data_IF_945091986179
#
_entry.id   IF_945091986179
#
_cell.length_a   1.000
_cell.length_b   1.000
_cell.length_c   1.000
_cell.angle_alpha   90.00
_cell.angle_beta   90.00
_cell.angle_gamma   90.00
#
_symmetry.space_group_name_H-M   'P 1'
#
loop_
_entity.id
_entity.type
_entity.pdbx_description
1 polymer ?
#
# COMPACT_ATOMS: atom_id res chain seq x y z
N UNK A 1 10.66 -17.00 11.91
CA UNK A 1 9.98 -16.25 11.74
C UNK A 1 9.35 -16.43 10.23
N UNK A 2 10.44 -16.30 9.55
CA UNK A 2 9.47 -16.56 7.39
C UNK A 2 8.75 -17.50 7.48
N UNK A 3 8.92 -18.59 8.42
CA UNK A 3 7.95 -19.77 7.93
C UNK A 3 6.56 -19.59 9.18
N UNK A 4 6.87 -19.00 10.05
CA UNK A 4 5.43 -18.50 10.74
C UNK A 4 4.92 -17.04 10.11
N UNK A 5 5.69 -16.69 9.33
CA UNK A 5 4.85 -15.72 8.42
C UNK A 5 4.28 -15.92 6.91
N UNK A 6 4.76 -17.09 6.80
CA UNK A 6 3.73 -17.79 5.78
C UNK A 6 2.31 -17.81 5.95
N UNK A 7 1.62 -17.59 4.80
CA UNK A 7 -0.03 -17.30 4.65
C UNK A 7 -0.73 -18.16 5.58
N UNK A 8 -0.21 -19.26 4.92
CA UNK A 8 -0.73 -20.85 5.33
C UNK A 8 -1.07 -20.94 6.44
N UNK A 9 0.13 -20.51 7.18
CA UNK A 9 0.51 -20.36 9.08
C UNK A 9 -0.10 -19.94 9.70
N UNK A 10 -0.69 -18.49 8.88
CA UNK A 10 -1.42 -17.30 9.65
C UNK A 10 -2.36 -17.73 9.85
N UNK A 11 -3.02 -18.11 8.25
CA UNK A 11 -4.34 -18.77 8.30
C UNK A 11 -4.44 -19.77 9.55
N UNK A 12 -3.57 -20.94 9.66
CA UNK A 12 -3.95 -21.15 10.47
C UNK A 12 -3.84 -21.20 12.36
N UNK A 13 -3.22 -20.27 12.42
CA UNK A 13 -3.28 -19.32 13.72
C UNK A 13 -4.27 -19.12 14.09
N UNK A 14 -4.68 -18.26 13.43
CA UNK A 14 -6.61 -17.41 13.55
C UNK A 14 -7.41 -18.47 13.23
N UNK A 15 -7.58 -19.44 12.42
CA UNK A 15 -8.32 -20.38 12.75
C UNK A 15 -8.41 -21.40 13.81
N UNK A 16 -6.69 -21.39 14.43
CA UNK A 16 -7.23 -22.51 15.64
C UNK A 16 -7.69 -21.50 16.90
N UNK A 17 -8.03 -20.31 16.73
CA UNK A 17 -8.28 -19.21 17.88
C UNK A 17 -9.80 -18.46 17.20
N UNK A 18 -10.66 -19.02 18.21
CA UNK A 18 -12.30 -17.88 17.93
C UNK A 18 -11.38 -16.12 17.86
N UNK A 19 -10.87 -15.89 16.30
CA UNK A 19 -11.14 -15.04 16.44
C UNK A 19 -11.81 -14.00 15.90
N UNK A 20 -13.03 -14.25 15.86
CA UNK A 20 -14.35 -14.25 15.54
C UNK A 20 -14.95 -12.24 15.65
N UNK A 21 -14.16 -11.89 17.04
CA UNK A 21 -14.58 -10.80 17.45
C UNK A 21 -13.22 -10.21 16.67
N UNK A 22 -12.59 -10.59 16.02
CA UNK A 22 -11.66 -10.27 15.34
C UNK A 22 -10.09 -9.68 16.37
N UNK A 23 -9.17 -9.33 15.38
CA UNK A 23 -7.64 -9.80 16.02
C UNK A 23 -6.95 -8.11 15.94
N UNK A 24 -5.83 -8.10 16.48
CA UNK A 24 -4.76 -6.53 16.18
C UNK A 24 -3.38 -7.86 16.03
N UNK A 25 -3.19 -6.82 15.21
CA UNK A 25 -1.46 -7.18 15.26
C UNK A 25 -0.67 -6.30 15.90
N UNK A 26 0.29 -6.82 16.63
CA UNK A 26 1.34 -5.77 17.12
C UNK A 26 2.83 -6.11 17.14
N UNK A 27 3.67 -5.81 16.33
CA UNK A 27 4.73 -6.15 16.07
C UNK A 27 5.87 -5.28 16.24
N UNK A 28 6.96 -5.53 16.51
CA UNK A 28 8.31 -5.18 16.25
C UNK A 28 9.16 -6.21 15.71
N UNK A 29 9.37 -5.63 14.49
CA UNK A 29 9.83 -7.17 13.04
C UNK A 29 11.08 -6.60 12.73
N UNK A 30 12.10 -7.40 12.29
CA UNK A 30 13.09 -7.37 11.60
C UNK A 30 12.97 -6.65 10.36
N UNK A 31 14.13 -5.48 10.41
CA UNK A 31 13.73 -4.61 8.90
C UNK A 31 13.31 -5.11 7.28
N UNK A 32 14.28 -6.19 7.47
CA UNK A 32 14.46 -6.93 6.21
C UNK A 32 12.95 -7.54 5.39
N UNK A 33 11.93 -8.02 6.48
CA UNK A 33 10.93 -8.56 6.78
C UNK A 33 9.41 -7.56 6.50
N UNK A 34 9.95 -6.23 6.57
CA UNK A 34 9.07 -5.26 6.43
C UNK A 34 7.90 -5.15 5.41
N UNK A 35 8.75 -5.28 4.01
CA UNK A 35 7.95 -5.33 2.69
C UNK A 35 6.96 -6.73 2.44
N UNK A 36 7.93 -7.82 3.08
CA UNK A 36 7.02 -8.97 2.84
C UNK A 36 5.86 -9.30 3.73
N UNK A 37 5.90 -8.52 5.11
CA UNK A 37 4.59 -8.51 6.00
C UNK A 37 3.72 -7.51 5.77
N UNK A 38 4.04 -6.10 4.92
CA UNK A 38 2.50 -5.02 4.40
C UNK A 38 2.25 -6.16 3.45
N UNK A 39 2.92 -7.17 2.75
CA UNK A 39 2.11 -7.64 1.16
C UNK A 39 1.35 -8.80 2.15
N UNK A 40 1.59 -9.50 3.06
CA UNK A 40 1.08 -10.29 3.78
C UNK A 40 -0.36 -9.82 4.18
N UNK A 41 -0.28 -8.34 4.81
CA UNK A 41 -1.34 -7.73 5.09
C UNK A 41 -2.47 -7.64 4.70
N UNK A 42 -1.44 -6.60 3.48
CA UNK A 42 -2.63 -6.47 2.21
C UNK A 42 -3.40 -7.48 1.67
N UNK A 43 -2.71 -8.96 1.34
CA UNK A 43 -3.89 -10.53 1.07
C UNK A 43 -4.85 -10.71 2.22
N UNK A 44 -4.56 -10.54 3.29
CA UNK A 44 -5.65 -10.97 4.64
C UNK A 44 -6.60 -10.03 4.20
N UNK A 45 -6.58 -8.68 3.58
CA UNK A 45 -7.87 -7.80 3.66
C UNK A 45 -9.22 -8.19 2.70
N UNK A 46 -8.61 -9.32 1.83
CA UNK A 46 -9.45 -9.77 0.73
C UNK A 46 -10.21 -11.11 1.79
N UNK A 47 -9.33 -11.55 2.88
CA UNK A 47 -10.23 -12.66 3.84
C UNK A 47 -11.20 -12.44 4.65
N UNK A 48 -12.48 -13.05 5.43
CA UNK A 48 -13.17 -13.35 6.43
C UNK A 48 -12.45 -12.42 7.46
N UNK A 49 -11.71 -13.35 8.09
CA UNK A 49 -10.79 -13.18 9.27
C UNK A 49 -9.59 -11.92 9.15
N UNK A 50 -10.20 -10.87 8.83
CA UNK A 50 -8.86 -9.54 8.92
C UNK A 50 -8.52 -9.36 10.25
N UNK A 51 -7.23 -8.27 10.50
CA UNK A 51 -6.88 -7.81 11.24
C UNK A 51 -7.72 -6.47 11.42
N UNK A 52 -8.06 -5.99 12.59
CA UNK A 52 -8.85 -4.81 13.05
C UNK A 52 -8.37 -3.49 12.98
N UNK A 53 -6.99 -3.62 13.40
CA UNK A 53 -6.25 -2.92 13.92
C UNK A 53 -4.45 -3.55 13.87
N UNK A 54 -3.66 -2.96 12.90
CA UNK A 54 -2.39 -3.21 13.17
C UNK A 54 -0.94 -2.18 13.72
N UNK A 55 -0.50 -2.36 14.14
CA UNK A 55 0.69 -1.61 14.78
C UNK A 55 1.96 -2.49 14.62
N UNK A 56 2.78 -1.68 13.74
CA UNK A 56 4.54 -2.04 13.67
C UNK A 56 5.05 -0.90 13.93
N UNK A 57 6.59 -1.53 14.20
CA UNK A 57 7.79 -0.63 14.14
C UNK A 57 8.40 -1.12 12.96
N UNK A 58 8.23 0.16 12.01
CA UNK A 58 9.38 -0.48 10.90
C UNK A 58 10.22 1.27 11.15
N UNK A 59 11.56 0.86 9.74
CA UNK A 59 12.52 1.82 9.37
C UNK A 59 11.87 3.36 9.41
N UNK A 60 12.12 4.36 10.11
CA UNK A 60 11.69 5.31 9.93
C UNK A 60 11.16 5.91 8.21
N UNK A 61 12.33 5.73 7.29
CA UNK A 61 11.90 5.80 5.38
C UNK A 61 10.67 5.28 5.53
N UNK A 62 10.95 4.18 5.97
CA UNK A 62 9.67 3.09 5.41
C UNK A 62 8.21 3.25 5.66
N UNK A 63 8.24 4.07 7.33
CA UNK A 63 6.61 4.87 7.20
C UNK A 63 7.17 6.37 6.65
N UNK A 64 7.51 6.60 6.20
CA UNK A 64 7.61 8.04 5.94
C UNK A 64 7.31 7.77 4.08
N UNK A 65 7.33 6.71 3.72
CA UNK A 65 7.12 6.16 2.50
C UNK A 65 5.91 5.60 2.00
N UNK A 66 5.07 4.91 3.01
CA UNK A 66 3.85 4.66 3.69
C UNK A 66 2.77 5.78 3.66
N UNK A 67 3.31 6.66 4.49
CA UNK A 67 1.96 7.51 4.45
C UNK A 67 2.38 9.01 3.65
N UNK A 68 3.31 8.84 2.74
CA UNK A 68 3.41 10.04 1.66
C UNK A 68 2.31 10.13 0.83
N UNK A 69 1.99 11.74 0.67
CA UNK A 69 0.98 12.15 0.00
C UNK A 69 1.59 13.21 -1.14
N UNK A 70 0.75 13.60 -2.20
CA UNK A 70 1.13 14.30 -3.27
C UNK A 70 2.19 15.54 -3.13
N UNK A 71 3.60 16.05 -3.36
CA UNK A 71 3.98 15.74 -4.69
C UNK A 71 4.76 14.38 -4.72
N UNK A 72 4.71 13.35 -3.29
CA UNK A 72 5.95 12.55 -3.05
C UNK A 72 5.69 10.80 -3.08
N UNK A 73 4.34 10.70 -3.30
CA UNK A 73 3.37 9.60 -3.61
C UNK A 73 4.53 8.91 -3.87
N UNK A 74 4.17 7.14 -3.96
CA UNK A 74 5.38 6.07 -4.58
C UNK A 74 4.45 4.52 -4.78
N UNK A 75 4.84 4.09 -4.66
CA UNK A 75 3.82 2.73 -5.16
C UNK A 75 3.68 2.10 -4.12
N UNK A 76 4.44 2.23 -3.05
CA UNK A 76 4.12 1.41 -1.26
C UNK A 76 2.74 2.32 -1.04
N UNK A 77 3.11 3.52 -0.86
CA UNK A 77 2.33 4.40 -0.33
C UNK A 77 0.82 4.20 -0.98
N UNK A 78 0.48 4.32 -2.58
CA UNK A 78 -0.91 4.15 -3.02
C UNK A 78 -1.22 2.79 -2.85
N UNK A 79 -0.99 1.72 -2.78
CA UNK A 79 -1.20 0.58 -2.32
C UNK A 79 -1.23 0.07 -1.23
N UNK A 80 -0.18 0.84 0.06
CA UNK A 80 -0.20 0.59 1.61
C UNK A 80 -2.18 1.30 2.35
N UNK A 81 -2.49 2.63 1.20
CA UNK A 81 -3.98 3.41 1.38
C UNK A 81 -4.65 2.88 1.12
N UNK A 82 -4.42 2.29 -0.03
CA UNK A 82 -5.89 1.57 -0.87
C UNK A 82 -6.29 0.13 -0.05
N UNK A 83 -5.63 -0.23 1.30
CA UNK A 83 -6.21 -1.40 2.01
C UNK A 83 -5.92 -0.75 3.64
N UNK A 84 -5.53 0.53 3.87
CA UNK A 84 -5.22 0.88 5.54
C UNK A 84 -5.64 2.52 4.88
N UNK A 85 -5.75 2.75 5.89
CA UNK A 85 -5.73 3.89 6.66
C UNK A 85 -4.34 4.02 7.61
N UNK A 86 -3.59 4.73 6.80
CA UNK A 86 -2.09 4.56 7.77
C UNK A 86 -1.84 6.23 8.77
N UNK A 87 -0.93 6.13 9.59
CA UNK A 87 -0.41 7.08 10.41
C UNK A 87 1.29 6.42 10.97
N UNK A 88 2.01 7.32 11.26
CA UNK A 88 2.90 7.40 11.73
C UNK A 88 2.58 7.94 13.64
N UNK A 89 2.87 7.21 14.19
CA UNK A 89 2.02 7.54 15.77
C UNK A 89 3.43 8.32 16.39
N UNK A 90 5.01 7.89 16.12
CA UNK A 90 6.12 7.80 16.67
C UNK A 90 7.12 7.43 16.14
N UNK A 91 8.19 8.58 16.29
CA UNK A 91 9.79 8.11 15.75
C UNK A 91 10.28 7.90 17.21
N UNK A 92 10.98 6.46 17.01
CA UNK A 92 11.99 6.79 17.77
C UNK A 92 13.47 6.21 17.12
N UNK A 93 14.07 7.07 18.09
CA UNK A 93 15.59 7.45 17.78
C UNK A 93 16.65 6.18 18.00
N UNK A 94 17.65 5.47 17.10
CA UNK A 94 18.11 4.83 17.33
C UNK A 94 19.10 4.66 18.42
N UNK A 95 19.03 5.67 19.30
CA UNK A 95 20.02 5.62 20.31
C UNK A 95 18.88 4.53 21.76
N UNK A 96 17.71 4.51 21.63
CA UNK A 96 16.76 3.85 22.12
C UNK A 96 16.85 2.51 22.35
N UNK A 97 17.79 1.82 21.74
CA UNK A 97 17.93 0.67 21.44
C UNK A 97 19.47 -0.08 21.40
N UNK A 98 19.64 -0.85 22.28
CA UNK A 98 21.02 -1.49 22.73
C UNK A 98 20.81 -3.00 21.87
N UNK A 99 22.07 -2.90 20.71
CA UNK A 99 22.86 -2.13 20.27
C UNK A 99 22.00 -1.42 19.58
N UNK A 100 22.46 -0.38 19.11
CA UNK A 100 21.96 0.44 18.30
C UNK A 100 21.76 0.27 17.03
N UNK A 101 20.74 0.57 16.08
CA UNK A 101 20.35 0.04 14.44
C UNK A 101 21.60 1.35 13.49
N UNK A 102 21.29 1.09 12.76
CA UNK A 102 22.13 2.07 11.48
C UNK A 102 20.82 3.17 11.38
N UNK A 103 19.41 3.02 11.63
CA UNK A 103 18.63 4.11 11.49
C UNK A 103 17.94 4.42 12.45
N UNK A 104 17.10 5.10 12.02
CA UNK A 104 15.57 5.83 13.50
C UNK A 104 14.91 4.68 12.65
N UNK A 105 14.01 4.58 13.71
CA UNK A 105 12.39 4.03 13.56
C UNK A 105 11.38 4.58 13.91
N UNK A 106 10.56 3.66 13.11
CA UNK A 106 8.74 4.41 13.50
C UNK A 106 8.20 3.44 13.55
N UNK A 107 6.68 4.16 14.57
CA UNK A 107 5.98 3.02 15.21
C UNK A 107 4.74 3.53 14.09
N UNK A 108 4.55 2.83 13.06
CA UNK A 108 2.55 3.02 12.28
C UNK A 108 1.94 2.30 12.82
N UNK A 109 0.58 3.04 12.64
CA UNK A 109 -0.50 2.54 12.84
C UNK A 109 -1.37 2.00 11.31
N UNK A 110 -1.72 1.06 10.90
CA UNK A 110 -2.91 1.18 9.94
C UNK A 110 -4.13 0.25 10.22
N UNK A 111 -5.07 0.90 9.61
CA UNK A 111 -6.71 0.34 9.99
C UNK A 111 -7.00 -0.03 8.49
N UNK A 112 -7.73 -1.40 8.70
CA UNK A 112 -7.71 -2.16 7.33
C UNK A 112 -9.19 -0.63 7.13
N UNK A 113 -9.20 -0.78 5.44
CA UNK A 113 -10.78 0.24 5.14
C UNK A 113 -11.36 -0.73 4.65
N UNK A 114 -13.02 -0.41 4.75
CA UNK A 114 -14.50 -0.80 3.66
C UNK A 114 -13.86 0.16 2.37
N UNK A 115 -13.31 -1.11 1.46
CA UNK A 115 -13.40 -0.78 0.17
C UNK A 115 -14.06 -1.78 -0.60
N UNK A 116 -14.82 -1.29 -1.51
CA UNK A 116 -15.57 -1.83 -2.28
C UNK A 116 -14.87 -3.03 -3.62
N UNK A 117 -13.68 -2.01 -3.77
CA UNK A 117 -12.59 -3.17 -4.81
C UNK A 117 -11.73 -3.92 -4.29
N UNK A 118 -11.47 -4.15 -2.72
CA UNK A 118 -10.96 -4.69 -2.23
C UNK A 118 -11.75 -6.40 -2.39
N UNK A 119 -13.29 -6.07 -2.13
CA UNK A 119 -13.92 -7.38 -1.93
C UNK A 119 -14.21 -7.89 -3.66
N UNK A 120 -13.81 -7.69 -4.72
CA UNK A 120 -13.96 -7.94 -5.81
C UNK A 120 -12.67 -8.58 -6.41
N UNK A 121 -11.64 -9.73 -6.09
CA UNK A 121 -10.84 -9.89 -6.61
C UNK A 121 -9.69 -9.70 -7.79
N UNK A 122 -11.15 -9.34 -8.94
CA UNK A 122 -11.01 -9.24 -10.36
C UNK A 122 -10.35 -7.66 -10.65
N UNK A 123 -11.23 -6.75 -9.87
CA UNK A 123 -10.88 -5.51 -9.55
C UNK A 123 -9.53 -4.98 -8.94
N UNK A 124 -9.53 -6.09 -8.02
CA UNK A 124 -8.54 -5.59 -6.91
C UNK A 124 -6.94 -5.89 -8.19
N UNK A 125 -7.14 -6.87 -8.35
CA UNK A 125 -5.91 -7.01 -9.23
C UNK A 125 -5.83 -6.15 -10.39
N UNK A 126 -6.74 -5.84 -11.53
CA UNK A 126 -6.42 -4.52 -12.31
C UNK A 126 -5.96 -3.39 -11.83
N UNK A 127 -6.76 -2.98 -10.87
CA UNK A 127 -5.94 -1.83 -9.69
C UNK A 127 -4.43 -1.85 -9.68
N UNK A 128 -4.30 -2.96 -8.73
CA UNK A 128 -2.54 -3.36 -8.62
C UNK A 128 -2.23 -2.80 -9.52
N UNK A 129 -2.49 -3.54 -11.11
CA UNK A 129 -1.70 -3.81 -12.42
C UNK A 129 -1.52 -2.52 -12.88
N UNK A 130 -2.66 -1.46 -12.99
CA UNK A 130 -2.19 -0.27 -13.41
C UNK A 130 -1.66 0.60 -11.93
N UNK A 131 -1.70 0.53 -10.97
CA UNK A 131 -0.61 1.30 -10.23
C UNK A 131 0.81 0.98 -10.46
N UNK A 132 1.32 -0.28 -10.47
CA UNK A 132 2.14 -0.83 -10.52
C UNK A 132 3.00 -0.55 -12.10
N UNK A 133 1.92 -0.55 -13.26
CA UNK A 133 2.38 0.26 -14.51
C UNK A 133 2.69 1.75 -14.58
N UNK A 134 1.74 2.12 -13.64
CA UNK A 134 2.24 4.04 -13.61
C UNK A 134 3.03 4.13 -12.78
N UNK A 135 3.96 3.27 -11.76
CA UNK A 135 5.20 3.52 -11.22
C UNK A 135 6.53 2.72 -11.99
N UNK A 136 6.44 2.41 -12.98
CA UNK A 136 7.19 1.12 -13.47
C UNK A 136 8.69 2.38 -13.39
N UNK A 137 8.42 3.56 -13.83
CA UNK A 137 9.42 4.41 -14.43
C UNK A 137 9.29 5.63 -13.52
N UNK A 138 9.62 5.84 -12.24
CA UNK A 138 9.26 6.84 -11.68
C UNK A 138 8.94 8.20 -12.15
N UNK A 139 10.64 8.46 -12.59
CA UNK A 139 11.30 9.52 -13.15
C UNK A 139 10.13 10.54 -14.40
N UNK A 140 9.45 9.35 -15.29
CA UNK A 140 8.93 9.67 -16.57
C UNK A 140 7.11 9.87 -16.05
N UNK A 141 6.90 10.69 -16.69
CA UNK A 141 5.34 11.26 -17.10
C UNK A 141 4.39 9.88 -16.72
N UNK A 142 3.27 10.28 -16.29
CA UNK A 142 1.95 9.20 -15.85
C UNK A 142 1.62 8.24 -17.27
N UNK A 143 1.28 9.58 -18.34
CA UNK A 143 1.51 8.71 -19.87
C UNK A 143 2.26 8.18 -20.56
N UNK A 144 3.66 8.16 -20.18
CA UNK A 144 4.53 7.25 -20.60
C UNK A 144 4.76 6.05 -19.78
N UNK A 145 4.79 5.95 -18.76
CA UNK A 145 4.29 5.06 -18.39
C UNK A 145 2.52 4.05 -18.64
N UNK A 146 1.30 4.81 -18.47
CA UNK A 146 0.37 3.82 -18.80
C UNK A 146 0.34 3.27 -20.12
N UNK A 147 0.79 4.43 -21.03
CA UNK A 147 0.70 3.60 -22.63
C UNK A 147 1.25 2.12 -22.84
N UNK A 148 1.79 1.73 -21.94
CA UNK A 148 2.22 0.11 -22.41
C UNK A 148 1.13 -0.89 -21.82
N UNK A 149 -0.14 0.00 -21.29
CA UNK A 149 -1.22 -1.07 -21.06
C UNK A 149 -2.56 -0.25 -21.36
N UNK A 150 -2.50 0.91 -21.73
CA UNK A 150 -3.90 1.71 -22.05
C UNK A 150 -3.68 2.63 -23.44
N UNK A 151 -4.33 2.89 -24.44
CA UNK A 151 -3.93 3.47 -25.71
C UNK A 151 -3.73 5.23 -25.13
N UNK A 152 -2.77 5.44 -25.88
CA UNK A 152 -2.12 6.89 -25.87
C UNK A 152 -2.92 7.69 -25.49
N UNK A 153 -4.08 7.96 -26.53
CA UNK A 153 -5.56 8.89 -26.68
C UNK A 153 -6.25 8.90 -25.57
N UNK A 154 -6.57 7.65 -25.07
CA UNK A 154 -7.50 7.57 -24.19
C UNK A 154 -7.05 8.26 -22.67
N UNK A 155 -5.45 7.96 -22.22
CA UNK A 155 -4.77 8.73 -21.17
C UNK A 155 -4.95 10.38 -21.43
N UNK A 156 -4.43 10.37 -22.69
CA UNK A 156 -4.41 12.44 -22.96
C UNK A 156 -5.53 12.61 -22.33
N UNK A 157 -6.89 12.36 -23.33
CA UNK A 157 -8.34 12.44 -23.28
C UNK A 157 -8.67 12.70 -21.85
N UNK A 158 -8.12 11.31 -21.29
CA UNK A 158 -8.30 11.48 -19.14
C UNK A 158 -7.57 12.80 -18.91
N UNK A 159 -6.50 13.13 -18.81
CA UNK A 159 -5.92 14.02 -18.78
C UNK A 159 -6.11 15.55 -18.74
N UNK A 160 -6.71 15.82 -19.99
CA UNK A 160 -6.85 17.46 -20.46
C UNK A 160 -8.49 17.02 -20.26
N UNK A 161 -9.55 16.43 -19.76
CA UNK A 161 -10.89 16.31 -19.43
C UNK A 161 -10.70 16.68 -17.59
N UNK A 162 -9.77 16.28 -16.77
CA UNK A 162 -9.24 16.45 -15.55
C UNK A 162 -8.37 17.46 -15.50
N UNK A 163 -8.37 18.63 -16.40
CA UNK A 163 -7.20 19.68 -16.12
C UNK A 163 -5.83 19.28 -15.26
N UNK A 164 -5.18 17.70 -15.59
CA UNK A 164 -4.18 17.24 -15.19
C UNK A 164 -3.26 17.37 -16.56
N UNK A 165 -1.60 18.06 -16.18
CA UNK A 165 -0.73 18.03 -17.35
C UNK A 165 -0.13 17.00 -17.60
N UNK A 166 0.04 16.90 -18.99
CA UNK A 166 0.37 15.78 -19.98
C UNK A 166 1.88 15.86 -19.49
N UNK A 167 2.48 16.35 -18.55
CA UNK A 167 3.48 15.99 -17.99
C UNK A 167 3.72 15.45 -16.48
N UNK A 168 2.36 15.31 -16.17
CA UNK A 168 2.40 14.47 -14.67
C UNK A 168 3.15 13.62 -14.43
N UNK A 169 3.56 13.41 -13.20
CA UNK A 169 4.37 12.45 -12.36
C UNK A 169 3.22 11.52 -11.99
N UNK A 170 3.66 9.94 -11.84
CA UNK A 170 2.44 9.21 -10.61
C UNK A 170 2.74 9.65 -9.17
N UNK A 171 4.04 10.45 -8.80
CA UNK A 171 4.29 10.64 -7.68
C UNK A 171 3.35 11.95 -7.06
N UNK A 172 2.92 12.71 -8.02
CA UNK A 172 1.99 13.78 -7.95
C UNK A 172 0.58 13.66 -7.82
N UNK A 173 -0.25 11.62 -8.49
CA UNK A 173 -1.10 11.66 -7.99
C UNK A 173 -1.31 11.06 -6.80
N UNK A 174 -2.98 11.52 -6.03
CA UNK A 174 -3.06 10.71 -4.43
C UNK A 174 -3.90 9.47 -5.08
N UNK A 175 -4.25 8.95 -3.57
CA UNK A 175 -4.87 7.31 -4.00
C UNK A 175 -6.16 7.64 -4.77
N UNK A 176 -7.00 8.75 -4.12
CA UNK A 176 -8.66 9.31 -5.12
C UNK A 176 -8.24 9.75 -6.83
N UNK A 177 -7.34 10.35 -6.75
CA UNK A 177 -6.67 10.54 -8.43
C UNK A 177 -6.22 8.91 -9.04
N UNK A 178 -5.96 8.01 -8.58
CA UNK A 178 -5.35 6.98 -9.00
C UNK A 178 -7.09 5.72 -9.00
N UNK A 179 -7.78 6.11 -7.82
CA UNK A 179 -8.87 5.35 -8.01
C UNK A 179 -9.77 6.18 -9.58
N UNK A 180 -10.22 7.23 -9.51
CA UNK A 180 -10.82 7.74 -10.83
C UNK A 180 -10.22 7.19 -11.83
N UNK A 181 -8.61 7.57 -12.32
CA UNK A 181 -7.98 6.76 -13.36
C UNK A 181 -8.98 5.44 -13.58
N UNK A 182 -8.61 4.35 -12.64
CA UNK A 182 -9.19 3.45 -12.85
C UNK A 182 -10.25 3.23 -13.09
N UNK A 183 -11.17 3.60 -12.59
CA UNK A 183 -12.85 3.77 -12.54
C UNK A 183 -13.00 4.46 -14.69
N UNK A 184 -12.62 5.22 -15.00
CA UNK A 184 -12.51 5.86 -16.18
C UNK A 184 -11.61 5.34 -17.26
N UNK A 185 -10.45 4.55 -17.16
CA UNK A 185 -9.70 4.10 -18.03
C UNK A 185 -9.82 2.88 -18.18
N UNK A 186 -10.19 2.12 -17.35
CA UNK A 186 -10.05 0.28 -16.79
C UNK A 186 -11.25 0.07 -16.47
N UNK A 187 -12.05 0.52 -15.99
CA UNK A 187 -13.66 -0.48 -15.99
C UNK A 187 -14.68 -0.47 -17.13
N UNK A 188 -14.49 1.60 -17.72
CA UNK A 188 -15.59 1.33 -18.55
C UNK A 188 -14.19 1.24 -19.92
#
# INVERSE_FOLDING_TARGET
IREILKEEKIQEIIQSKDYNKGYKIVGNIPYYLTSYLLRLLMNLQSKQNKPKLVVLMVQKEVAERIVAQPPKMNLLAVLTQFYFQSKIIQIVKKGNFSPPPKVDSAIIKLIPLKNQYISNPKLEKKFIQLVKAGFSQPRKTLLNNLKTIIPKEKIEKYLLKNNLQLTIRPAALSLDDWLKIFQELVMN
#
